data_IF_375366605715
#
_entry.id   IF_375366605715
#
_cell.length_a   1.000
_cell.length_b   1.000
_cell.length_c   1.000
_cell.angle_alpha   90.00
_cell.angle_beta   90.00
_cell.angle_gamma   90.00
#
_symmetry.space_group_name_H-M   'P 1'
#
loop_
_entity.id
_entity.type
_entity.pdbx_description
1 polymer ?
#
# COMPACT_ATOMS: atom_id res chain seq x y z
N UNK A 1 -25.35 3.78 -10.75
CA UNK A 1 -25.72 2.37 -9.99
C UNK A 1 -25.69 3.29 -8.63
N UNK A 2 -26.60 4.33 -7.82
CA UNK A 2 -26.25 4.67 -7.00
C UNK A 2 -26.33 3.67 -5.31
N UNK A 3 -25.01 3.84 -4.49
CA UNK A 3 -25.08 3.39 -3.84
C UNK A 3 -25.23 3.80 -2.04
N UNK A 4 -25.64 3.50 -1.31
CA UNK A 4 -26.15 3.67 0.47
C UNK A 4 -24.65 4.27 0.93
N UNK A 5 -24.92 5.24 1.20
CA UNK A 5 -23.12 5.53 2.20
C UNK A 5 -23.24 4.75 3.44
N UNK A 6 -22.05 4.22 3.52
CA UNK A 6 -21.58 3.31 4.88
C UNK A 6 -20.64 4.26 5.81
N UNK A 7 -21.72 4.45 7.13
CA UNK A 7 -20.38 5.11 8.01
C UNK A 7 -19.86 4.33 8.84
N UNK A 8 -18.81 4.71 9.09
CA UNK A 8 -17.90 4.34 10.72
C UNK A 8 -17.73 4.72 11.58
N UNK A 9 -18.42 4.41 12.75
CA UNK A 9 -18.40 5.06 13.87
C UNK A 9 -17.13 5.06 15.02
N UNK A 10 -16.75 6.29 15.45
CA UNK A 10 -15.78 6.61 16.09
C UNK A 10 -14.36 6.17 15.80
N UNK A 11 -13.57 6.59 16.78
CA UNK A 11 -11.98 6.38 16.46
C UNK A 11 -11.96 4.85 16.65
N UNK A 12 -12.50 3.89 17.44
CA UNK A 12 -11.96 1.93 17.20
C UNK A 12 -12.49 1.67 16.48
N UNK A 13 -13.79 2.01 15.68
CA UNK A 13 -13.86 1.19 14.30
C UNK A 13 -13.24 1.58 13.06
N UNK A 14 -12.85 2.66 13.01
CA UNK A 14 -12.28 3.17 12.18
C UNK A 14 -10.86 2.52 12.22
N UNK A 15 -10.11 2.45 13.48
CA UNK A 15 -8.48 1.87 13.85
C UNK A 15 -8.95 0.03 13.34
N UNK A 16 -9.94 -0.32 13.85
CA UNK A 16 -10.07 -1.57 13.97
C UNK A 16 -10.64 -2.24 12.08
N UNK A 17 -11.10 -0.99 11.47
CA UNK A 17 -11.00 -1.58 9.84
C UNK A 17 -9.06 -1.28 9.27
N UNK A 18 -9.29 0.20 9.89
CA UNK A 18 -7.71 0.23 9.37
C UNK A 18 -6.57 -1.25 9.17
N UNK A 19 -6.49 -1.70 10.74
CA UNK A 19 -5.69 -2.73 11.13
C UNK A 19 -6.35 -4.10 10.09
N UNK A 20 -7.41 -4.37 10.32
CA UNK A 20 -8.19 -5.23 9.17
C UNK A 20 -7.10 -5.34 7.79
N UNK A 21 -7.64 -4.02 7.13
CA UNK A 21 -7.35 -4.24 6.00
C UNK A 21 -5.88 -3.77 5.62
N UNK A 22 -4.78 -3.27 6.75
CA UNK A 22 -3.54 -3.18 6.57
C UNK A 22 -3.20 -5.47 6.85
N UNK A 23 -4.18 -5.70 7.60
CA UNK A 23 -3.32 -7.56 7.72
C UNK A 23 -3.61 -8.39 6.47
N UNK A 24 -5.11 -8.04 5.93
CA UNK A 24 -5.57 -8.55 5.08
C UNK A 24 -4.36 -8.01 3.52
N UNK A 25 -3.65 -7.11 3.65
CA UNK A 25 -2.77 -6.79 2.27
C UNK A 25 -1.48 -7.41 2.54
N UNK A 26 -0.71 -7.57 4.00
CA UNK A 26 0.36 -8.19 4.06
C UNK A 26 0.08 -9.45 4.05
N UNK A 27 -0.88 -10.26 4.58
CA UNK A 27 -0.82 -11.55 3.96
C UNK A 27 -1.07 -11.98 2.61
N UNK A 28 -0.95 -12.10 1.74
CA UNK A 28 -1.17 -11.68 0.26
C UNK A 28 -0.90 -10.53 -0.75
N UNK A 29 0.51 -10.36 -1.05
CA UNK A 29 0.95 -9.28 -1.76
C UNK A 29 0.73 -9.41 -3.09
N UNK A 30 0.17 -10.72 -3.70
CA UNK A 30 -0.20 -10.85 -5.07
C UNK A 30 -1.71 -10.84 -5.04
N UNK A 31 -2.48 -10.75 -4.27
CA UNK A 31 -3.43 -10.55 -3.74
C UNK A 31 -4.33 -9.38 -4.42
N UNK A 32 -5.70 -9.30 -5.90
CA UNK A 32 -6.77 -8.54 -5.47
C UNK A 32 -6.52 -7.48 -4.58
N UNK A 33 -6.40 -7.34 -3.59
CA UNK A 33 -6.55 -6.79 -2.39
C UNK A 33 -5.70 -5.75 -2.17
N UNK A 34 -4.09 -6.58 -2.38
CA UNK A 34 -2.49 -5.50 -2.06
C UNK A 34 -2.70 -4.68 -3.17
N UNK A 35 -2.67 -4.38 -4.41
CA UNK A 35 -2.93 -3.82 -5.38
C UNK A 35 -4.19 -3.20 -6.11
N UNK A 36 -4.87 -2.75 -5.20
CA UNK A 36 -6.34 -1.94 -5.09
C UNK A 36 -6.10 -0.57 -5.26
N UNK A 37 -6.57 -0.13 -5.96
CA UNK A 37 -6.67 1.69 -5.63
C UNK A 37 -7.54 1.98 -5.18
N UNK A 38 -8.53 1.32 -4.79
CA UNK A 38 -9.99 1.16 -4.30
C UNK A 38 -9.50 1.14 -2.79
N UNK A 39 -8.91 -0.26 -2.44
CA UNK A 39 -8.79 -0.41 -1.21
C UNK A 39 -7.50 0.66 -0.54
N UNK A 40 -6.44 0.90 -1.36
CA UNK A 40 -5.74 2.26 -1.18
C UNK A 40 -6.35 3.25 -0.80
N UNK A 41 -7.10 3.79 -1.25
CA UNK A 41 -7.85 5.04 -1.19
C UNK A 41 -8.87 4.70 0.16
N UNK A 42 -9.49 3.63 0.45
CA UNK A 42 -10.14 3.49 1.43
C UNK A 42 -9.03 4.11 2.77
N UNK A 43 -8.18 2.86 3.28
CA UNK A 43 -6.68 3.13 3.81
C UNK A 43 -6.19 4.29 3.83
N UNK A 44 -6.32 5.08 3.28
CA UNK A 44 -5.49 6.36 3.42
C UNK A 44 -6.55 7.56 4.22
N UNK A 45 -7.90 7.39 3.21
CA UNK A 45 -9.13 7.85 4.71
C UNK A 45 -9.32 7.29 5.68
N UNK A 46 -8.65 6.53 6.38
CA UNK A 46 -9.09 5.67 7.28
C UNK A 46 -7.96 6.56 8.18
N UNK A 47 -6.76 6.67 7.77
CA UNK A 47 -5.62 7.08 8.52
C UNK A 47 -5.65 8.66 8.73
N UNK A 48 -6.11 9.41 7.65
CA UNK A 48 -6.40 10.67 7.38
C UNK A 48 -7.40 10.81 8.81
N UNK A 49 -8.69 10.31 8.90
CA UNK A 49 -9.46 10.03 9.92
C UNK A 49 -8.62 9.91 11.38
N UNK A 50 -7.72 8.67 11.78
CA UNK A 50 -6.86 8.84 12.62
C UNK A 50 -6.32 9.88 13.24
N UNK A 51 -5.88 10.01 12.57
CA UNK A 51 -5.18 11.05 12.31
C UNK A 51 -5.87 12.58 12.86
N UNK A 52 -6.43 13.04 12.18
CA UNK A 52 -7.34 14.10 12.47
C UNK A 52 -8.85 13.67 14.00
N UNK A 53 -8.57 12.73 14.39
CA UNK A 53 -9.10 12.27 15.72
C UNK A 53 -8.34 12.64 16.82
N UNK A 54 -7.09 12.92 16.32
CA UNK A 54 -6.07 12.05 17.73
C UNK A 54 -4.57 12.56 16.90
N UNK A 55 -4.73 14.08 16.51
CA UNK A 55 -3.06 15.16 16.48
C UNK A 55 -2.58 15.05 17.22
N UNK A 56 -1.19 14.64 16.42
CA UNK A 56 -0.13 14.60 17.40
C UNK A 56 0.20 13.52 18.04
N UNK A 57 -0.50 11.92 17.88
CA UNK A 57 -0.39 10.68 18.37
C UNK A 57 0.96 9.85 17.01
N UNK A 58 1.56 10.68 16.24
CA UNK A 58 2.42 10.07 15.66
C UNK A 58 1.84 9.26 14.04
N UNK A 59 0.73 9.49 13.53
CA UNK A 59 0.34 8.95 12.42
C UNK A 59 0.91 9.49 10.81
N UNK A 60 1.24 10.91 11.03
CA UNK A 60 2.36 11.35 9.99
C UNK A 60 3.35 10.51 9.63
N UNK A 61 4.20 10.53 10.86
CA UNK A 61 5.66 9.72 10.67
C UNK A 61 5.63 8.53 10.79
N UNK A 62 4.26 7.71 11.24
CA UNK A 62 4.17 6.67 11.31
C UNK A 62 4.01 5.96 10.01
N UNK A 63 2.95 6.48 9.12
CA UNK A 63 2.67 6.96 7.91
C UNK A 63 4.47 6.58 6.92
N UNK A 64 5.14 7.13 7.06
CA UNK A 64 6.67 7.49 6.34
C UNK A 64 6.89 6.21 6.29
N UNK A 65 6.85 5.18 5.02
CA UNK A 65 7.14 3.93 4.41
C UNK A 65 8.55 3.22 4.66
N UNK A 66 9.65 4.19 5.16
CA UNK A 66 10.85 4.16 5.05
C UNK A 66 11.11 3.42 6.30
N UNK A 67 10.06 4.04 7.38
CA UNK A 67 10.51 3.43 8.85
C UNK A 67 9.26 2.04 8.81
N UNK A 68 9.43 1.47 8.18
CA UNK A 68 8.95 -0.19 7.78
C UNK A 68 9.30 -0.90 7.28
N UNK A 69 10.58 -1.15 7.26
CA UNK A 69 11.95 -1.96 6.66
C UNK A 69 11.00 -3.57 5.99
N UNK A 70 10.36 -4.10 7.37
CA UNK A 70 9.97 -5.00 7.08
C UNK A 70 9.03 -5.30 5.53
N UNK A 71 7.85 -4.22 5.71
CA UNK A 71 6.85 -4.12 4.40
C UNK A 71 7.33 -4.03 3.14
N UNK A 72 8.85 -2.59 3.37
CA UNK A 72 9.73 -2.42 2.28
C UNK A 72 10.03 -3.78 1.77
N UNK A 73 11.04 -4.33 2.38
CA UNK A 73 11.42 -5.85 1.88
C UNK A 73 10.35 -6.91 1.18
N UNK A 74 9.17 -7.22 1.79
CA UNK A 74 7.94 -7.24 1.61
C UNK A 74 7.58 -6.89 -0.05
N UNK A 75 7.23 -6.27 -0.08
CA UNK A 75 7.41 -5.77 -1.68
C UNK A 75 8.10 -5.60 -2.26
N UNK A 76 9.67 -5.19 -1.86
CA UNK A 76 10.70 -5.49 -2.88
C UNK A 76 10.57 -7.35 -3.54
N UNK A 77 10.56 -7.97 -2.39
CA UNK A 77 10.31 -9.23 -2.92
C UNK A 77 9.38 -9.60 -4.00
N UNK A 78 7.90 -9.20 -3.39
CA UNK A 78 6.87 -9.52 -4.68
C UNK A 78 6.90 -8.50 -5.95
N UNK A 79 7.31 -7.60 -6.00
CA UNK A 79 8.11 -6.64 -7.13
C UNK A 79 9.22 -7.42 -7.91
N UNK A 80 9.99 -8.33 -7.16
CA UNK A 80 11.25 -8.96 -8.02
C UNK A 80 10.48 -10.55 -9.27
N UNK A 81 9.36 -11.09 -7.94
CA UNK A 81 8.54 -11.96 -8.86
C UNK A 81 7.49 -11.30 -9.35
N UNK A 82 7.46 -10.03 -9.80
CA UNK A 82 6.31 -9.67 -10.87
C UNK A 82 6.61 -9.79 -11.86
N UNK A 83 5.19 -10.93 -12.39
CA UNK A 83 5.26 -11.22 -13.96
C UNK A 83 5.00 -10.06 -14.69
N UNK A 84 5.04 -10.56 -16.45
CA UNK A 84 5.04 -9.71 -17.39
C UNK A 84 4.36 -8.36 -17.49
N UNK A 85 3.06 -8.23 -17.01
CA UNK A 85 2.54 -7.05 -16.57
C UNK A 85 3.21 -5.62 -16.18
N UNK A 86 4.45 -6.06 -15.14
CA UNK A 86 5.38 -5.23 -14.58
C UNK A 86 6.06 -4.77 -15.46
N UNK A 87 7.20 -5.33 -16.21
CA UNK A 87 7.78 -5.29 -17.01
C UNK A 87 7.45 -4.31 -18.10
N UNK A 88 5.88 -4.34 -18.56
CA UNK A 88 5.37 -3.99 -19.49
C UNK A 88 4.65 -2.54 -19.26
N UNK A 89 4.69 -2.28 -18.20
CA UNK A 89 4.33 -1.06 -17.06
C UNK A 89 5.30 -0.25 -17.42
N UNK A 90 4.64 1.36 -17.63
CA UNK A 90 5.08 1.99 -17.90
C UNK A 90 5.94 2.83 -16.36
N UNK A 91 6.03 4.51 -16.05
CA UNK A 91 6.93 4.37 -14.78
C UNK A 91 5.68 5.06 -13.74
N UNK A 92 4.87 5.52 -14.69
CA UNK A 92 3.54 5.85 -13.89
C UNK A 92 2.99 5.04 -13.45
N UNK A 93 2.29 3.80 -14.33
CA UNK A 93 1.81 2.51 -13.42
C UNK A 93 2.47 2.17 -12.47
N UNK A 94 3.79 2.01 -12.61
CA UNK A 94 4.61 0.87 -11.82
C UNK A 94 4.76 1.89 -10.39
N UNK A 95 4.44 3.40 -10.24
CA UNK A 95 4.97 4.53 -9.74
C UNK A 95 3.28 4.18 -8.71
N UNK A 96 2.08 4.01 -9.62
CA UNK A 96 0.97 4.18 -8.48
C UNK A 96 0.66 2.69 -8.05
N UNK A 97 0.83 1.53 -8.69
CA UNK A 97 0.88 0.38 -8.27
C UNK A 97 1.22 0.42 -6.94
N UNK A 98 3.20 0.45 -6.70
CA UNK A 98 3.61 0.80 -5.51
C UNK A 98 3.08 1.42 -4.47
N UNK A 99 2.56 3.04 -4.62
CA UNK A 99 1.89 3.42 -3.84
C UNK A 99 0.78 2.84 -3.53
N UNK A 100 -0.22 2.01 -4.23
CA UNK A 100 -1.45 1.50 -3.81
C UNK A 100 -1.03 0.31 -2.95
N UNK A 101 0.05 -0.70 -3.21
CA UNK A 101 0.36 -1.87 -2.02
C UNK A 101 1.04 -1.53 -0.91
N UNK A 102 1.51 0.00 -0.91
CA UNK A 102 2.33 0.70 0.27
C UNK A 102 1.30 1.26 1.47
N UNK A 103 0.06 1.41 0.81
CA UNK A 103 -1.23 2.04 1.22
C UNK A 103 -1.67 1.51 2.59
N UNK A 104 -1.51 2.17 3.60
CA UNK A 104 -1.96 3.71 3.54
C UNK A 104 -0.48 4.41 3.81
N UNK A 105 0.41 3.68 3.71
CA UNK A 105 2.62 4.10 3.87
C UNK A 105 2.23 4.86 2.86
N UNK A 106 3.33 5.98 2.76
CA UNK A 106 3.85 6.54 1.95
C UNK A 106 5.28 6.80 1.78
N UNK A 107 5.69 6.28 0.76
CA UNK A 107 7.44 6.11 0.30
C UNK A 107 7.53 7.46 -0.44
N UNK A 108 9.16 7.64 0.42
CA UNK A 108 9.88 9.09 -0.14
C UNK A 108 10.30 8.76 -1.33
N UNK A 109 10.51 9.72 -1.91
CA UNK A 109 10.62 10.04 -3.39
C UNK A 109 11.12 9.24 -4.14
N UNK A 110 12.84 8.66 -3.12
CA UNK A 110 13.72 7.84 -2.98
C UNK A 110 13.73 6.29 -3.03
N UNK A 111 12.99 5.98 -2.15
CA UNK A 111 12.04 4.69 -1.94
C UNK A 111 11.04 4.70 -3.10
N UNK A 112 10.63 4.91 -3.47
CA UNK A 112 9.25 5.37 -4.74
C UNK A 112 10.53 4.63 -5.90
N UNK A 113 11.19 5.49 -6.40
CA UNK A 113 11.90 5.44 -7.48
C UNK A 113 13.22 4.43 -7.44
N UNK A 114 13.60 3.98 -6.28
CA UNK A 114 14.03 2.43 -5.91
C UNK A 114 13.18 1.53 -6.49
N UNK A 115 12.12 1.12 -5.73
CA UNK A 115 11.19 0.03 -6.09
C UNK A 115 10.32 0.28 -7.66
N UNK A 116 10.02 1.32 -8.16
CA UNK A 116 9.52 1.58 -9.48
C UNK A 116 10.75 0.63 -10.79
N UNK A 117 11.97 0.54 -10.10
CA UNK A 117 12.94 0.11 -11.04
C UNK A 117 13.43 -1.17 -10.70
N UNK A 118 12.67 -1.64 -9.75
CA UNK A 118 13.11 -3.51 -9.66
C UNK A 118 12.73 -3.97 -11.06
N UNK A 119 13.49 -5.11 -11.53
CA UNK A 119 13.30 -6.03 -12.43
C UNK A 119 13.22 -7.43 -12.08
N UNK A 120 13.01 -8.22 -12.34
CA UNK A 120 12.77 -9.52 -12.04
C UNK A 120 14.32 -10.13 -12.93
N UNK A 121 14.98 -10.84 -11.82
CA UNK A 121 16.19 -11.96 -12.50
C UNK A 121 15.30 -12.91 -13.09
N UNK A 122 15.71 -12.46 -14.66
CA UNK A 122 14.99 -13.55 -15.14
C UNK A 122 16.39 -15.03 -14.88
N UNK A 123 15.80 -15.82 -14.54
CA UNK A 123 16.79 -17.61 -15.11
C UNK A 123 15.10 -17.81 -16.02
N UNK A 124 15.79 -17.49 -16.96
CA UNK A 124 15.20 -18.26 -18.14
C UNK A 124 15.58 -19.48 -17.93
N UNK A 125 15.07 -19.91 -17.33
CA UNK A 125 14.92 -21.95 -17.39
C UNK A 125 13.47 -22.24 -17.53
N UNK A 126 12.80 -22.26 -18.73
CA UNK A 126 12.32 -23.36 -19.48
C UNK A 126 11.39 -22.72 -20.96
#
# INVERSE_FOLDING_TARGET
MDVETVRVEGYHEVLALHRMLMECKSDDLGSVYAGSPFIAAIQHRLADALEAANPGQGWHDWRNADGHPHRVQAVRAHLTGAGRWWHDANGEQRAAYVRDILAPLRPSPELLAELTTISSDRRLGD
#
